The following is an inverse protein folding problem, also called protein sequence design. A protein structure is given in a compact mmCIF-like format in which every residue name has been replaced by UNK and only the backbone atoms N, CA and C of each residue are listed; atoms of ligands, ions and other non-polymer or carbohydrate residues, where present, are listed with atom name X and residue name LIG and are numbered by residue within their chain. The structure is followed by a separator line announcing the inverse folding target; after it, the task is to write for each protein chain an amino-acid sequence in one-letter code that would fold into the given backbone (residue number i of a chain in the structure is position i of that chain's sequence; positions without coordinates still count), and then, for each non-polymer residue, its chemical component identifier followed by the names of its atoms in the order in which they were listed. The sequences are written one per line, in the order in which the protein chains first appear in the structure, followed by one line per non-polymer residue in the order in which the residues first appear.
data_IF_356684699489
#
_entry.id   IF_356684699489
#
_cell.length_a   1.000
_cell.length_b   1.000
_cell.length_c   1.000
_cell.angle_alpha   90.00
_cell.angle_beta   90.00
_cell.angle_gamma   90.00
#
_symmetry.space_group_name_H-M   'P 1'
#
loop_
_entity.id
_entity.type
_entity.pdbx_description
1 polymer ?
#
# COMPACT_ATOMS: atom_id res chain seq x y z
N UNK A 1 -3.38 9.19 -11.90
CA UNK A 1 -3.55 8.37 -10.60
C UNK A 1 -3.38 8.99 -9.04
N UNK A 2 -3.62 8.41 -8.02
CA UNK A 2 -3.43 8.82 -7.04
C UNK A 2 -2.45 8.41 -6.35
N UNK A 3 -1.49 9.40 -5.30
CA UNK A 3 -0.76 8.83 -4.52
C UNK A 3 -1.15 8.74 -2.75
N UNK A 4 -0.88 7.82 -2.11
CA UNK A 4 -1.31 7.26 -0.87
C UNK A 4 0.26 7.93 0.19
N UNK A 5 0.01 8.52 1.18
CA UNK A 5 0.75 8.71 1.82
C UNK A 5 0.48 8.31 3.56
N UNK A 6 1.71 7.85 4.36
CA UNK A 6 1.38 7.49 5.57
C UNK A 6 0.40 8.48 6.65
N UNK A 7 -0.52 7.95 6.83
CA UNK A 7 -1.29 8.58 8.18
C UNK A 7 -0.86 8.21 9.68
N UNK A 8 0.93 8.04 9.19
CA UNK A 8 1.43 8.14 10.87
C UNK A 8 0.89 7.01 11.58
N UNK A 9 0.26 7.45 12.75
CA UNK A 9 -0.44 6.48 13.60
C UNK A 9 -1.56 6.05 13.57
N UNK A 10 -2.03 6.55 12.17
CA UNK A 10 -3.38 5.91 12.01
C UNK A 10 -3.26 4.96 10.53
N UNK A 11 -2.40 5.10 10.14
CA UNK A 11 -1.54 3.92 9.04
C UNK A 11 -2.25 2.42 9.10
N UNK A 12 -2.53 2.01 10.31
CA UNK A 12 -2.91 0.82 10.86
C UNK A 12 -4.31 0.52 10.38
N UNK A 13 -5.09 1.72 10.33
CA UNK A 13 -7.08 1.42 9.63
C UNK A 13 -6.86 1.11 8.77
N UNK A 14 -5.79 1.81 7.71
CA UNK A 14 -6.07 1.98 6.44
C UNK A 14 -5.36 0.92 5.51
N UNK A 15 -4.61 -0.41 6.35
CA UNK A 15 -4.00 -1.86 5.84
C UNK A 15 -4.84 -2.03 5.21
N UNK A 16 -4.92 -2.89 4.29
CA UNK A 16 -5.76 -3.58 3.05
C UNK A 16 -6.02 -4.62 3.54
N UNK A 17 -5.11 -5.25 4.50
CA UNK A 17 -6.04 -6.20 5.06
C UNK A 17 -7.01 -6.28 6.24
N UNK A 18 -7.43 -4.96 6.53
CA UNK A 18 -8.15 -4.41 7.56
C UNK A 18 -9.77 -4.08 6.81
N UNK A 19 -9.33 -3.40 5.84
CA UNK A 19 -9.78 -2.89 4.69
C UNK A 19 -10.34 -4.52 3.54
N UNK A 20 -10.35 -5.22 4.47
CA UNK A 20 -10.69 -6.73 3.71
C UNK A 20 -9.95 -6.83 2.23
N UNK A 21 -9.74 -6.30 1.29
CA UNK A 21 -8.19 -6.30 0.33
C UNK A 21 -7.38 -7.28 0.41
N UNK A 22 -8.12 -8.21 0.00
CA UNK A 22 -6.97 -9.53 -0.45
C UNK A 22 -6.31 -9.96 -1.26
N UNK A 23 -6.21 -8.70 -2.53
CA UNK A 23 -5.34 -8.48 -3.29
C UNK A 23 -4.18 -8.24 -2.71
N UNK A 24 -3.08 -8.18 -3.74
CA UNK A 24 -2.18 -7.53 -3.59
C UNK A 24 -1.68 -6.19 -3.68
N UNK A 25 -1.63 -5.57 -2.69
CA UNK A 25 -1.67 -3.69 -2.75
C UNK A 25 -0.81 -3.15 -3.53
N UNK A 26 -1.18 -1.96 -3.98
CA UNK A 26 0.04 -1.68 -4.53
C UNK A 26 0.99 -1.01 -3.88
N UNK A 27 1.96 -1.04 -4.40
CA UNK A 27 3.29 0.00 -3.64
C UNK A 27 2.67 1.42 -3.55
N UNK A 28 3.05 2.13 -2.47
CA UNK A 28 3.17 3.63 -2.29
C UNK A 28 4.13 3.87 -1.47
N UNK A 29 4.20 5.51 -1.81
CA UNK A 29 5.73 5.98 -1.19
C UNK A 29 4.78 6.16 0.67
N UNK A 30 5.73 5.86 1.60
CA UNK A 30 5.56 6.10 2.86
C UNK A 30 5.45 7.88 3.52
N UNK A 31 6.02 8.77 2.89
CA UNK A 31 6.85 9.93 3.50
C UNK A 31 6.53 10.73 1.69
N UNK A 32 5.72 11.59 1.80
CA UNK A 32 6.11 12.71 0.65
C UNK A 32 7.45 13.28 0.84
N UNK A 33 8.36 13.74 -0.78
CA UNK A 33 9.92 14.46 -0.06
C UNK A 33 9.46 15.65 0.23
N UNK A 34 10.29 16.30 0.74
CA UNK A 34 10.03 17.94 0.87
C UNK A 34 10.67 18.49 -0.39
N UNK A 35 9.92 19.70 -0.38
CA UNK A 35 10.03 20.42 -1.86
C UNK A 35 10.85 21.76 -1.20
N UNK A 36 11.50 22.01 -2.05
CA UNK A 36 12.61 23.58 -1.75
C UNK A 36 12.26 24.45 -2.68
N UNK A 37 11.48 25.36 -2.40
CA UNK A 37 11.36 26.74 -3.35
C UNK A 37 9.92 26.82 -3.81
N UNK A 38 9.83 27.09 -4.94
CA UNK A 38 8.14 27.33 -5.29
C UNK A 38 7.67 26.15 -6.66
N UNK A 39 6.49 26.25 -7.15
CA UNK A 39 5.95 25.83 -7.84
C UNK A 39 5.82 26.35 -9.38
N UNK A 40 5.70 25.77 -10.40
CA UNK A 40 5.54 26.25 -11.83
C UNK A 40 4.50 25.98 -12.47
N UNK A 41 3.94 26.85 -12.76
CA UNK A 41 3.01 26.52 -13.77
C UNK A 41 3.09 26.23 -14.87
N UNK A 42 2.68 24.80 -15.31
CA UNK A 42 2.89 23.87 -16.39
C UNK A 42 1.59 24.17 -17.20
N UNK A 43 0.73 24.53 -17.47
CA UNK A 43 -0.67 24.33 -17.90
C UNK A 43 -1.09 25.53 -18.03
N UNK A 44 -2.24 25.69 -19.35
CA UNK A 44 -2.97 26.80 -19.29
C UNK A 44 -4.11 27.02 -18.45
N UNK A 45 -4.82 28.19 -18.80
CA UNK A 45 -6.50 28.50 -18.05
C UNK A 45 -7.35 27.70 -18.33
N UNK A 46 -7.02 26.86 -19.61
CA UNK A 46 -8.10 25.56 -19.97
C UNK A 46 -7.42 24.33 -19.48
N UNK A 47 -6.64 23.98 -18.96
CA UNK A 47 -6.17 23.15 -18.57
C UNK A 47 -5.05 21.87 -19.71
N UNK A 48 -4.80 22.47 -20.89
CA UNK A 48 -3.25 22.18 -21.54
C UNK A 48 -2.18 22.35 -20.76
N UNK A 49 -1.25 21.39 -21.20
CA UNK A 49 0.20 21.95 -20.92
C UNK A 49 0.68 23.09 -21.56
N UNK A 50 1.61 23.70 -21.28
CA UNK A 50 2.54 24.76 -21.91
C UNK A 50 3.31 23.96 -23.33
N UNK A 51 3.43 24.13 -24.27
CA UNK A 51 4.42 24.28 -25.30
C UNK A 51 6.47 23.88 -24.66
N UNK A 52 6.27 22.64 -24.84
CA UNK A 52 7.92 22.52 -23.98
C UNK A 52 7.97 21.85 -22.70
N UNK A 53 6.52 21.67 -22.03
CA UNK A 53 6.15 20.37 -21.02
C UNK A 53 6.78 19.14 -21.37
N UNK A 54 7.55 18.24 -21.11
CA UNK A 54 7.57 16.82 -21.08
C UNK A 54 6.41 16.20 -20.83
N UNK A 55 5.70 15.46 -21.61
CA UNK A 55 4.42 14.57 -21.23
C UNK A 55 5.47 13.43 -21.96
N UNK A 56 4.18 12.64 -21.75
CA UNK A 56 4.04 11.17 -22.93
C UNK A 56 3.59 11.47 -23.71
N UNK A 57 4.56 10.87 -25.16
CA UNK A 57 3.61 11.30 -26.46
C UNK A 57 2.67 10.45 -26.72
N UNK A 58 2.61 9.33 -25.66
CA UNK A 58 1.46 8.24 -25.51
C UNK A 58 0.19 8.69 -25.05
N UNK A 59 -0.79 8.20 -25.10
CA UNK A 59 -2.11 7.93 -24.35
C UNK A 59 -1.85 8.36 -22.48
N UNK A 60 -2.53 9.47 -22.40
CA UNK A 60 -2.79 9.58 -20.52
C UNK A 60 -2.70 8.07 -20.06
N UNK A 61 -3.34 7.75 -20.53
CA UNK A 61 -3.42 6.08 -19.31
C UNK A 61 -2.01 5.43 -19.75
N UNK A 62 -0.92 6.31 -20.13
CA UNK A 62 0.06 4.75 -20.60
C UNK A 62 0.17 3.43 -21.18
N UNK A 63 0.48 2.71 -21.23
CA UNK A 63 0.53 1.01 -21.92
C UNK A 63 -0.54 0.39 -21.50
N UNK A 64 -1.37 1.07 -21.22
CA UNK A 64 -2.65 0.22 -20.83
C UNK A 64 -3.16 -0.37 -21.81
N UNK A 65 -3.43 -1.26 -21.95
CA UNK A 65 -4.54 -2.19 -23.34
C UNK A 65 -5.95 -2.45 -22.33
N UNK A 66 -7.57 -1.22 -22.76
CA UNK A 66 -8.25 -1.80 -22.58
C UNK A 66 -9.07 -2.91 -23.03
N UNK A 67 -10.22 -3.95 -22.51
CA UNK A 67 -10.93 -5.41 -22.93
C UNK A 67 -10.79 -5.10 -24.60
N UNK A 68 -10.72 -4.23 -24.78
CA UNK A 68 -11.15 -4.21 -26.54
C UNK A 68 -9.83 -4.39 -26.93
N UNK A 69 -8.76 -3.80 -26.68
CA UNK A 69 -7.55 -3.92 -27.14
C UNK A 69 -6.69 -5.20 -26.76
N UNK A 70 -7.11 -6.27 -25.76
CA UNK A 70 -6.81 -7.30 -25.82
C UNK A 70 -6.61 -8.33 -26.57
N UNK A 71 -6.07 -9.13 -26.43
CA UNK A 71 -5.46 -10.22 -27.73
C UNK A 71 -6.69 -11.49 -27.45
N UNK A 72 -7.02 -11.54 -28.55
CA UNK A 72 -8.11 -12.72 -28.35
C UNK A 72 -7.80 -13.67 -27.78
N UNK A 73 -6.41 -14.68 -27.72
CA UNK A 73 -5.99 -15.51 -26.73
C UNK A 73 -4.58 -14.62 -26.04
N UNK A 74 -4.72 -15.03 -24.15
CA UNK A 74 -3.41 -14.55 -23.87
C UNK A 74 -2.59 -15.69 -23.66
N UNK A 75 -1.22 -16.03 -24.54
CA UNK A 75 -0.33 -17.17 -23.92
C UNK A 75 -0.20 -16.88 -22.44
N UNK A 76 0.31 -18.75 -22.53
CA UNK A 76 0.63 -18.53 -20.92
C UNK A 76 1.85 -17.27 -20.32
N UNK A 77 1.90 -16.93 -19.20
CA UNK A 77 2.74 -16.41 -18.96
C UNK A 77 4.21 -16.38 -18.83
N UNK A 78 5.47 -15.99 -19.52
CA UNK A 78 6.80 -16.44 -19.34
C UNK A 78 7.52 -15.85 -17.78
N UNK A 79 8.53 -16.79 -17.74
CA UNK A 79 9.08 -17.76 -18.39
C UNK A 79 8.89 -19.09 -18.28
N UNK A 80 8.22 -19.54 -17.47
CA UNK A 80 7.85 -20.95 -16.34
C UNK A 80 7.07 -22.13 -16.74
N UNK A 81 6.10 -21.98 -18.12
CA UNK A 81 5.53 -22.57 -18.43
C UNK A 81 5.22 -22.93 -19.88
N UNK A 82 6.54 -24.15 -20.34
CA UNK A 82 5.30 -24.86 -21.85
C UNK A 82 4.85 -25.88 -21.58
N UNK A 83 3.93 -25.65 -21.27
CA UNK A 83 2.83 -26.78 -21.02
C UNK A 83 2.59 -27.80 -22.88
N UNK A 84 3.40 -27.36 -23.34
CA UNK A 84 3.64 -28.26 -24.86
C UNK A 84 4.11 -29.68 -24.82
N UNK A 85 3.48 -30.81 -24.96
CA UNK A 85 4.09 -32.12 -25.40
C UNK A 85 4.82 -32.45 -26.58
N UNK A 86 5.50 -31.30 -27.30
CA UNK A 86 6.10 -31.52 -28.18
C UNK A 86 7.23 -30.30 -28.95
N UNK A 87 8.23 -30.27 -29.04
CA UNK A 87 9.28 -29.17 -29.25
C UNK A 87 8.53 -27.92 -30.47
N UNK A 88 8.25 -28.57 -31.08
CA UNK A 88 7.19 -27.53 -32.41
C UNK A 88 6.08 -26.70 -31.67
N UNK A 89 5.55 -27.50 -30.51
CA UNK A 89 4.42 -26.74 -30.22
C UNK A 89 4.71 -26.04 -28.84
N UNK A 90 6.03 -26.05 -28.12
CA UNK A 90 6.64 -25.39 -27.70
C UNK A 90 6.97 -23.92 -28.45
N UNK A 91 7.74 -23.96 -29.54
CA UNK A 91 8.54 -23.05 -30.27
C UNK A 91 7.58 -21.91 -30.40
N UNK A 92 5.90 -22.63 -30.72
CA UNK A 92 4.94 -21.85 -31.24
C UNK A 92 4.22 -21.01 -29.97
N UNK A 93 4.56 -21.32 -28.66
CA UNK A 93 3.93 -20.79 -27.53
C UNK A 93 5.04 -19.54 -27.57
N UNK A 94 6.29 -19.87 -27.44
CA UNK A 94 7.50 -18.56 -26.78
C UNK A 94 7.23 -17.96 -28.08
N UNK A 95 7.28 -18.20 -29.59
CA UNK A 95 6.73 -16.89 -30.30
C UNK A 95 5.39 -16.15 -29.94
N UNK A 96 4.47 -16.59 -30.19
CA UNK A 96 3.33 -15.87 -29.47
C UNK A 96 3.44 -15.41 -28.03
N UNK A 97 4.45 -16.12 -27.30
CA UNK A 97 4.77 -15.04 -25.82
C UNK A 97 5.76 -13.85 -26.80
N UNK A 98 6.45 -13.96 -27.10
CA UNK A 98 7.47 -12.57 -27.96
C UNK A 98 6.69 -11.79 -28.45
N UNK A 99 5.49 -12.54 -29.16
CA UNK A 99 4.85 -11.07 -30.13
C UNK A 99 3.49 -10.52 -29.59
N UNK A 100 3.59 -10.76 -28.46
CA UNK A 100 2.39 -10.61 -27.89
C UNK A 100 3.01 -8.90 -27.50
N UNK A 101 1.86 -8.22 -27.59
CA UNK A 101 1.52 -6.96 -26.64
C UNK A 101 0.93 -6.78 -25.26
N UNK A 102 1.44 -7.49 -24.49
CA UNK A 102 1.22 -7.87 -23.02
C UNK A 102 2.81 -7.66 -22.64
N UNK A 103 3.36 -7.91 -23.17
CA UNK A 103 4.88 -8.15 -22.64
C UNK A 103 5.78 -6.21 -22.49
N UNK A 104 4.71 -5.10 -22.86
CA UNK A 104 4.85 -3.61 -22.67
C UNK A 104 3.65 -3.24 -22.31
N UNK A 105 2.55 -3.80 -22.09
CA UNK A 105 1.77 -3.04 -21.25
C UNK A 105 1.21 -2.85 -19.93
N UNK A 106 1.06 -2.37 -19.34
CA UNK A 106 0.72 -2.04 -17.67
C UNK A 106 0.05 -2.87 -17.10
N UNK A 107 -0.76 -3.74 -17.43
CA UNK A 107 -2.03 -4.74 -16.88
C UNK A 107 -1.57 -6.03 -17.90
N UNK A 108 -0.10 -6.43 -18.66
CA UNK A 108 0.07 -7.58 -19.37
C UNK A 108 1.42 -7.97 -18.08
N UNK A 109 1.93 -9.02 -18.79
CA UNK A 109 2.62 -9.71 -18.09
C UNK A 109 4.10 -8.59 -17.67
N UNK A 110 3.97 -8.29 -16.42
CA UNK A 110 4.93 -7.69 -15.74
C UNK A 110 5.93 -8.73 -15.15
N UNK A 111 6.94 -8.82 -16.53
CA UNK A 111 8.05 -9.58 -16.45
C UNK A 111 9.33 -9.37 -15.46
N UNK A 112 9.27 -8.18 -15.55
CA UNK A 112 10.36 -7.67 -14.73
C UNK A 112 10.38 -7.92 -12.80
N UNK A 113 8.91 -7.95 -13.20
CA UNK A 113 8.06 -8.01 -11.08
C UNK A 113 8.34 -9.22 -11.37
N UNK A 114 8.12 -10.27 -12.26
CA UNK A 114 8.16 -11.85 -12.07
C UNK A 114 10.01 -12.38 -11.54
N UNK A 115 10.69 -11.69 -12.50
CA UNK A 115 12.81 -12.09 -12.39
C UNK A 115 12.40 -11.76 -10.85
N UNK A 116 11.60 -10.01 -10.39
CA UNK A 116 12.50 -9.50 -9.47
C UNK A 116 11.88 -10.65 -8.32
N UNK A 117 10.53 -10.87 -8.34
CA UNK A 117 10.23 -11.94 -6.87
C UNK A 117 10.42 -13.25 -7.27
N UNK A 118 11.24 -13.92 -8.42
CA UNK A 118 11.80 -15.21 -8.56
C UNK A 118 13.77 -14.89 -7.60
N UNK A 119 14.07 -13.38 -8.00
CA UNK A 119 15.60 -13.09 -7.33
C UNK A 119 15.08 -13.29 -5.58
N UNK A 120 13.78 -12.58 -5.27
CA UNK A 120 13.71 -12.41 -4.26
C UNK A 120 13.37 -14.06 -3.26
N UNK A 121 12.87 -14.62 -4.28
CA UNK A 121 12.85 -16.02 -3.09
C UNK A 121 13.75 -16.97 -3.30
N UNK A 122 14.98 -16.74 -4.10
CA UNK A 122 16.13 -17.33 -4.35
C UNK A 122 17.38 -16.66 -3.53
N UNK A 123 17.03 -15.49 -3.45
CA UNK A 123 17.82 -15.04 -1.79
C UNK A 123 17.04 -14.46 -0.23
N UNK A 124 16.18 -14.89 -0.47
CA UNK A 124 15.41 -15.64 0.95
C UNK A 124 16.35 -16.62 1.54
N UNK A 125 16.82 -15.93 2.97
CA UNK A 125 17.53 -17.49 3.36
C UNK A 125 16.07 -18.47 4.10
N UNK A 126 16.41 -19.76 4.19
CA UNK A 126 15.93 -20.89 3.99
C UNK A 126 15.30 -20.03 5.77
N UNK A 127 13.37 -20.15 6.08
CA UNK A 127 12.93 -19.82 7.50
C UNK A 127 13.42 -20.87 8.39
N UNK A 128 14.66 -20.60 8.83
CA UNK A 128 14.82 -21.63 10.79
C UNK A 128 13.79 -20.95 11.28
N UNK A 129 12.75 -22.29 11.61
CA UNK A 129 11.53 -22.23 12.26
C UNK A 129 12.36 -21.33 13.74
N UNK A 130 11.75 -20.28 13.33
CA UNK A 130 12.00 -19.44 14.95
C UNK A 130 11.42 -20.22 16.18
N UNK A 131 12.07 -20.35 17.49
CA UNK A 131 11.46 -20.84 18.19
C UNK A 131 10.08 -20.19 18.44
N UNK A 132 8.64 -20.74 18.87
CA UNK A 132 7.58 -20.08 19.61
C UNK A 132 8.19 -18.88 20.48
N UNK A 133 7.28 -17.89 20.47
CA UNK A 133 7.51 -17.05 21.25
C UNK A 133 7.27 -17.43 22.86
N UNK A 134 8.73 -17.92 23.40
CA UNK A 134 8.25 -17.96 25.10
C UNK A 134 7.47 -16.92 25.76
N UNK A 135 6.53 -17.49 26.24
CA UNK A 135 5.38 -16.26 27.10
C UNK A 135 6.41 -15.58 28.31
N UNK A 136 6.79 -14.78 28.43
CA UNK A 136 7.88 -13.78 29.38
C UNK A 136 6.65 -14.17 30.79
N UNK A 137 6.62 -14.61 31.40
CA UNK A 137 6.13 -14.59 32.94
C UNK A 137 6.69 -13.17 32.57
N UNK A 138 5.85 -12.32 32.99
CA UNK A 138 5.57 -10.77 33.47
C UNK A 138 5.72 -10.93 34.90
N UNK A 139 7.15 -10.53 36.05
CA UNK A 139 6.93 -10.74 37.26
C UNK A 139 5.92 -10.36 37.88
N UNK A 140 5.13 -10.71 38.83
CA UNK A 140 4.26 -10.33 39.51
C UNK A 140 4.30 -8.77 40.00
N UNK A 141 3.35 -8.01 39.80
CA UNK A 141 3.61 -6.28 40.50
C UNK A 141 3.43 -6.90 41.84
N UNK A 142 4.35 -6.17 42.69
CA UNK A 142 4.91 -5.55 43.70
C UNK A 142 3.81 -4.97 43.82
N UNK A 143 3.40 -5.26 45.42
CA UNK A 143 1.95 -4.37 45.84
C UNK A 143 2.79 -2.87 46.36
N UNK A 144 1.50 -2.00 45.77
CA UNK A 144 1.61 -1.13 45.99
C UNK A 144 1.55 -0.56 46.94
N UNK A 145 1.49 0.65 47.91
CA UNK A 145 1.45 0.77 49.03
C UNK A 145 -0.07 1.53 48.90
N UNK A 146 -0.84 1.40 49.75
CA UNK A 146 -2.71 1.99 49.67
C UNK A 146 -2.23 3.60 49.33
N UNK A 147 -2.98 4.33 48.88
CA UNK A 147 -3.32 5.90 48.98
C UNK A 147 -4.01 5.81 50.35
N UNK A 148 -3.61 6.75 51.16
CA UNK A 148 -4.12 7.12 52.31
C UNK A 148 -5.08 8.11 52.04
N UNK A 149 -6.89 7.68 52.22
CA UNK A 149 -7.57 8.77 51.96
C UNK A 149 -7.55 9.81 52.42
N UNK A 150 -8.52 11.41 51.52
CA UNK A 150 -8.46 12.73 51.49
C UNK A 150 -9.41 12.68 53.04
N UNK A 151 -9.31 13.40 53.86
CA UNK A 151 -9.53 14.10 54.85
C UNK A 151 -10.86 15.09 54.15
N UNK A 152 -12.23 14.40 54.86
CA UNK A 152 -13.02 14.65 54.40
C UNK A 152 -13.07 16.23 54.78
N UNK A 153 -13.31 17.14 53.95
CA UNK A 153 -13.98 18.77 54.12
C UNK A 153 -14.99 18.48 54.95
N UNK A 154 -15.27 19.53 55.90
CA UNK A 154 -17.11 19.66 56.34
C UNK A 154 -17.85 20.66 55.44
N UNK A 155 -18.68 19.97 54.59
CA UNK A 155 -19.32 20.95 54.00
C UNK A 155 -19.94 22.48 54.59
N UNK A 156 -19.91 23.70 54.37
CA UNK A 156 -20.46 24.52 55.51
C UNK A 156 -22.26 24.20 54.86
N UNK A 157 -22.92 24.58 56.04
CA UNK A 157 -24.35 24.58 56.27
C UNK A 157 -25.14 26.21 55.40
N UNK A 158 -25.69 25.69 54.62
CA UNK A 158 -27.06 26.71 53.76
C UNK A 158 -27.61 27.22 54.95
N UNK A 159 -26.84 28.83 55.47
CA UNK A 159 -28.13 29.81 56.03
C UNK A 159 -29.16 30.19 54.82
N UNK A 160 -29.91 30.10 55.48
CA UNK A 160 -31.63 30.58 55.23
C UNK A 160 -31.53 32.15 54.74
N UNK A 161 -31.09 33.21 53.95
CA UNK A 161 -31.13 34.36 53.43
C UNK A 161 -32.73 34.49 54.16
N UNK A 162 -33.08 35.71 55.18
CA UNK A 162 -34.78 35.46 55.18
C UNK A 162 -35.08 36.99 54.55
N UNK A 163 -35.93 36.87 53.40
CA UNK A 163 -36.32 38.49 52.87
C UNK A 163 -36.77 39.49 54.08
N UNK A 164 -36.37 40.38 53.79
CA UNK A 164 -36.58 41.96 54.60
C UNK A 164 -36.94 42.71 53.18
N UNK A 165 -38.73 42.94 53.37
CA UNK A 165 -39.32 43.87 52.45
C UNK A 165 -38.67 45.55 53.39
N UNK A 166 -38.85 46.28 52.16
CA UNK A 166 -38.81 47.30 52.34
C UNK A 166 -39.40 48.18 50.69
#
# INVERSE_FOLDING_TARGET
MACHFSANQYQNAFDPKRLQNWNVPSGYKERPTKLEGFTQIVANNRGHLLPGVPRSATSPWGTFLGTWDMPKSIPPCPPTSLTARSAKAADKILAAQQRSKLNTASNGFNIAKLHKLELRARSAPPKLKSPAPQRQKSATPTKAPSPAAPDRVPTPALERVVEVES
#
